data_IF_153065141356
#
_entry.id   IF_153065141356
#
_cell.length_a   1.000
_cell.length_b   1.000
_cell.length_c   1.000
_cell.angle_alpha   90.00
_cell.angle_beta   90.00
_cell.angle_gamma   90.00
#
_symmetry.space_group_name_H-M   'P 1'
#
loop_
_entity.id
_entity.type
_entity.pdbx_description
1 polymer ?
#
# COMPACT_ATOMS: atom_id res chain seq x y z
N UNK A 1 -28.94 -17.06 -20.02
CA UNK A 1 -27.36 -17.03 -19.31
C UNK A 1 -26.80 -16.49 -18.64
N UNK A 2 -25.37 -16.41 -18.11
CA UNK A 2 -25.10 -15.81 -17.14
C UNK A 2 -25.72 -14.23 -17.46
N UNK A 3 -25.32 -13.82 -18.53
CA UNK A 3 -25.64 -12.35 -18.70
C UNK A 3 -27.37 -11.97 -18.44
N UNK A 4 -27.58 -12.58 -19.00
CA UNK A 4 -29.30 -12.65 -18.51
C UNK A 4 -29.71 -12.63 -16.69
N UNK A 5 -29.06 -13.80 -16.39
CA UNK A 5 -29.04 -14.11 -14.49
C UNK A 5 -28.83 -12.42 -14.35
N UNK A 6 -27.37 -12.11 -14.74
CA UNK A 6 -27.15 -10.96 -13.85
C UNK A 6 -27.73 -9.38 -14.51
N UNK A 7 -28.42 -9.06 -15.55
CA UNK A 7 -29.35 -8.34 -15.89
C UNK A 7 -30.73 -8.10 -14.90
N UNK A 8 -30.82 -9.36 -14.89
CA UNK A 8 -32.56 -9.84 -14.24
C UNK A 8 -32.35 -9.64 -12.99
N UNK A 9 -31.02 -9.49 -12.29
CA UNK A 9 -30.26 -9.25 -10.78
C UNK A 9 -30.55 -7.85 -10.98
N UNK A 10 -29.51 -7.03 -11.69
CA UNK A 10 -29.41 -5.56 -11.93
C UNK A 10 -31.08 -5.07 -12.10
N UNK A 11 -31.91 -5.32 -12.83
CA UNK A 11 -32.95 -4.82 -12.62
C UNK A 11 -34.11 -5.02 -11.83
N UNK A 12 -33.79 -5.96 -10.88
CA UNK A 12 -34.86 -6.18 -9.96
C UNK A 12 -34.19 -5.23 -8.73
N UNK A 13 -32.80 -4.70 -8.56
CA UNK A 13 -32.54 -4.01 -7.95
C UNK A 13 -33.31 -2.43 -8.48
N UNK A 14 -32.93 -2.36 -9.60
CA UNK A 14 -33.09 -0.66 -9.83
C UNK A 14 -34.41 -0.38 -10.56
N UNK A 15 -35.64 -1.76 -10.77
CA UNK A 15 -36.77 -1.05 -11.32
C UNK A 15 -38.33 -2.04 -10.39
N UNK A 16 -37.54 -3.35 -10.18
CA UNK A 16 -39.21 -4.25 -9.68
C UNK A 16 -38.87 -4.32 -8.26
N UNK A 17 -37.96 -4.67 -7.09
CA UNK A 17 -38.06 -4.63 -6.21
C UNK A 17 -38.22 -3.84 -5.52
N UNK A 18 -38.35 -2.56 -5.36
CA UNK A 18 -38.77 -1.56 -4.78
C UNK A 18 -37.65 -0.94 -4.17
N UNK A 19 -36.60 -1.09 -4.34
CA UNK A 19 -35.56 -0.51 -3.04
C UNK A 19 -35.12 1.25 -3.33
N UNK A 20 -34.64 1.43 -2.38
CA UNK A 20 -34.36 3.13 -2.30
C UNK A 20 -32.96 3.26 -1.93
N UNK A 21 -32.33 4.35 -2.34
CA UNK A 21 -31.13 4.57 -2.10
C UNK A 21 -30.98 6.03 -0.83
N UNK A 22 -30.61 5.20 0.06
CA UNK A 22 -30.73 6.52 1.39
C UNK A 22 -28.50 6.28 2.24
N UNK A 23 -28.08 7.22 2.31
CA UNK A 23 -27.17 7.59 3.26
C UNK A 23 -27.35 6.75 4.48
N UNK A 24 -28.71 6.82 5.27
CA UNK A 24 -29.03 6.92 6.42
C UNK A 24 -29.84 5.39 6.88
N UNK A 25 -29.69 3.98 6.07
CA UNK A 25 -30.10 2.82 6.07
C UNK A 25 -30.70 2.46 8.00
N UNK A 26 -32.19 2.25 7.53
CA UNK A 26 -32.66 1.70 9.19
C UNK A 26 -31.18 0.33 9.59
N UNK A 27 -30.53 0.71 11.11
CA UNK A 27 -30.05 -0.14 11.58
C UNK A 27 -30.94 -1.50 11.98
N UNK A 28 -29.74 -3.07 11.32
CA UNK A 28 -30.26 -4.18 11.35
C UNK A 28 -30.72 -4.58 12.77
N UNK A 29 -31.94 -5.17 13.07
CA UNK A 29 -32.74 -5.77 13.97
C UNK A 29 -31.35 -6.43 14.98
N UNK A 30 -31.09 -6.70 16.55
CA UNK A 30 -29.75 -7.59 16.87
C UNK A 30 -30.40 -8.92 16.45
N UNK A 31 -29.60 -9.98 16.02
CA UNK A 31 -29.12 -11.36 15.54
C UNK A 31 -29.83 -11.55 13.93
N UNK A 32 -30.35 -10.22 13.51
CA UNK A 32 -30.40 -10.51 12.20
C UNK A 32 -29.35 -9.79 11.33
N UNK A 33 -29.01 -10.48 10.34
CA UNK A 33 -27.90 -10.32 9.02
C UNK A 33 -28.17 -9.15 8.55
N UNK A 34 -27.45 -8.16 8.60
CA UNK A 34 -27.63 -7.04 7.92
C UNK A 34 -28.27 -7.23 6.45
N UNK A 35 -27.33 -7.54 5.56
CA UNK A 35 -27.73 -7.64 4.50
C UNK A 35 -29.10 -8.59 4.04
N UNK A 36 -29.66 -9.65 5.05
CA UNK A 36 -30.66 -9.74 4.76
C UNK A 36 -31.80 -9.30 5.05
N UNK A 37 -31.88 -7.99 6.23
CA UNK A 37 -32.70 -7.49 6.42
C UNK A 37 -32.74 -6.11 5.41
N UNK A 38 -31.72 -6.01 4.59
CA UNK A 38 -31.24 -5.12 3.58
C UNK A 38 -32.64 -5.68 2.63
N UNK A 39 -31.81 -7.10 2.07
CA UNK A 39 -32.79 -7.68 1.19
C UNK A 39 -33.98 -7.63 1.07
N UNK A 40 -34.68 -8.26 2.30
CA UNK A 40 -35.69 -8.73 2.39
C UNK A 40 -37.26 -8.22 3.36
N UNK A 41 -36.55 -6.93 3.83
CA UNK A 41 -37.12 -5.94 4.89
C UNK A 41 -37.11 -4.82 4.95
N UNK A 42 -36.03 -3.95 4.80
CA UNK A 42 -35.89 -2.35 4.77
C UNK A 42 -35.85 -2.25 3.13
N UNK A 43 -34.90 -2.80 2.17
CA UNK A 43 -34.75 -2.34 0.99
C UNK A 43 -34.30 -0.86 0.83
N UNK A 44 -33.89 -0.81 1.83
CA UNK A 44 -33.23 1.14 1.86
C UNK A 44 -31.43 0.73 2.25
N UNK A 45 -30.44 1.19 1.11
CA UNK A 45 -29.40 0.78 1.57
C UNK A 45 -28.75 1.91 0.75
N UNK A 46 -27.14 2.38 1.03
CA UNK A 46 -26.37 3.01 0.01
C UNK A 46 -25.42 2.08 -1.04
N UNK A 47 -24.42 2.38 -1.60
CA UNK A 47 -24.22 1.65 -3.07
C UNK A 47 -23.29 0.21 -2.49
N UNK A 48 -22.53 0.31 -1.32
CA UNK A 48 -22.05 -0.86 -0.85
C UNK A 48 -23.24 -1.81 -0.28
N UNK A 49 -24.16 -1.59 0.11
CA UNK A 49 -25.04 -2.91 0.59
C UNK A 49 -25.99 -3.16 -0.93
N UNK A 50 -25.94 -2.41 -1.96
CA UNK A 50 -26.25 -2.76 -3.60
C UNK A 50 -25.77 -3.73 -3.87
N UNK A 51 -24.26 -3.40 -4.00
CA UNK A 51 -23.12 -3.77 -4.76
C UNK A 51 -22.75 -5.72 -4.21
N UNK A 52 -23.03 -5.46 -2.60
CA UNK A 52 -22.82 -6.65 -2.05
C UNK A 52 -23.86 -6.85 -2.10
N UNK A 53 -24.95 -6.88 -2.09
CA UNK A 53 -26.26 -7.93 -2.11
C UNK A 53 -26.16 -8.44 -3.69
N UNK A 54 -26.02 -7.53 -4.80
CA UNK A 54 -26.07 -8.01 -6.14
C UNK A 54 -24.75 -9.43 -6.43
N UNK A 55 -23.35 -8.87 -5.45
CA UNK A 55 -22.54 -9.92 -5.41
C UNK A 55 -22.35 -11.02 -5.36
N UNK A 56 -23.39 -10.84 -3.57
CA UNK A 56 -23.65 -12.58 -3.42
C UNK A 56 -24.77 -13.34 -4.12
N UNK A 57 -25.64 -12.31 -4.83
CA UNK A 57 -26.57 -13.08 -5.89
C UNK A 57 -26.23 -13.92 -6.88
N UNK A 58 -24.96 -13.19 -7.15
CA UNK A 58 -24.43 -13.84 -8.62
C UNK A 58 -23.71 -14.56 -8.24
N UNK A 59 -22.80 -14.81 -6.67
CA UNK A 59 -21.95 -16.00 -6.75
C UNK A 59 -22.90 -16.49 -6.31
N UNK A 60 -24.01 -17.01 -5.05
CA UNK A 60 -24.78 -18.10 -5.46
C UNK A 60 -25.57 -19.17 -7.00
N UNK A 61 -25.18 -18.07 -7.94
CA UNK A 61 -26.03 -18.85 -8.72
C UNK A 61 -24.79 -19.16 -9.81
N UNK A 62 -23.77 -19.62 -9.02
CA UNK A 62 -22.39 -20.02 -9.81
C UNK A 62 -21.64 -18.90 -10.75
N UNK A 63 -22.15 -17.70 -10.87
CA UNK A 63 -21.45 -16.77 -11.86
C UNK A 63 -20.56 -15.97 -11.19
N UNK A 64 -19.46 -15.78 -11.79
CA UNK A 64 -18.00 -15.15 -11.37
C UNK A 64 -17.95 -13.89 -11.30
N UNK A 65 -18.52 -13.20 -9.82
CA UNK A 65 -18.03 -12.18 -9.57
C UNK A 65 -17.48 -11.45 -8.83
N UNK A 66 -17.39 -10.19 -8.88
CA UNK A 66 -16.37 -9.32 -7.54
C UNK A 66 -16.86 -8.08 -7.67
N UNK A 67 -16.84 -7.46 -6.19
CA UNK A 67 -17.36 -6.12 -5.71
C UNK A 67 -16.32 -5.30 -5.76
N UNK A 68 -16.48 -3.83 -6.68
CA UNK A 68 -15.07 -3.31 -6.59
C UNK A 68 -15.85 -1.76 -5.61
N UNK A 69 -14.83 -0.95 -5.58
CA UNK A 69 -14.71 -0.10 -4.43
C UNK A 69 -13.80 1.24 -5.46
N UNK A 70 -14.39 2.51 -5.41
CA UNK A 70 -13.87 3.53 -6.21
C UNK A 70 -14.62 4.66 -5.81
N UNK A 71 -14.33 5.67 -7.46
CA UNK A 71 -14.62 6.62 -7.40
C UNK A 71 -15.86 6.71 -9.11
N UNK A 72 -17.21 7.33 -8.78
CA UNK A 72 -17.61 7.78 -10.04
C UNK A 72 -17.11 8.66 -11.38
N UNK A 73 -17.58 8.79 -11.64
CA UNK A 73 -16.70 10.10 -12.94
C UNK A 73 -16.76 11.36 -12.90
N UNK A 74 -17.12 11.24 -11.44
CA UNK A 74 -17.06 13.27 -11.13
C UNK A 74 -17.96 13.80 -12.17
N UNK A 75 -17.53 14.94 -12.24
CA UNK A 75 -17.76 16.77 -12.99
C UNK A 75 -17.00 16.78 -13.41
N UNK A 76 -17.51 17.44 -14.88
CA UNK A 76 -16.75 17.66 -15.92
C UNK A 76 -16.54 19.56 -15.64
N UNK A 77 -15.52 20.10 -15.30
CA UNK A 77 -15.65 21.51 -15.45
C UNK A 77 -15.31 22.11 -16.73
N UNK A 78 -16.22 22.36 -17.38
CA UNK A 78 -16.38 23.00 -18.90
C UNK A 78 -14.79 24.17 -19.50
N UNK A 79 -14.49 25.24 -18.17
CA UNK A 79 -13.69 25.81 -18.18
C UNK A 79 -12.14 24.74 -18.50
N UNK A 80 -11.87 24.38 -17.47
CA UNK A 80 -10.51 23.69 -17.52
C UNK A 80 -10.81 22.28 -18.24
N UNK A 81 -11.91 21.61 -18.93
CA UNK A 81 -11.89 20.47 -19.42
C UNK A 81 -11.48 19.19 -18.38
N UNK A 82 -11.44 19.20 -17.61
CA UNK A 82 -10.54 18.52 -16.41
C UNK A 82 -11.39 17.92 -15.90
N UNK A 83 -11.90 16.42 -15.48
CA UNK A 83 -12.96 15.85 -14.46
C UNK A 83 -12.57 16.25 -13.20
N UNK A 84 -13.40 16.61 -12.22
CA UNK A 84 -13.05 16.90 -10.54
C UNK A 84 -13.95 15.27 -10.37
N UNK A 85 -13.06 15.05 -9.08
CA UNK A 85 -13.28 13.63 -8.20
C UNK A 85 -13.25 14.09 -6.89
N UNK A 86 -14.44 13.93 -6.18
CA UNK A 86 -14.26 14.64 -4.70
C UNK A 86 -14.63 12.99 -3.71
N UNK A 87 -14.15 13.22 -2.64
CA UNK A 87 -14.51 12.17 -1.94
C UNK A 87 -16.41 11.74 -1.70
N UNK A 88 -17.04 12.78 -2.08
CA UNK A 88 -18.80 12.16 -1.84
C UNK A 88 -18.89 11.41 -3.10
N UNK A 89 -17.75 11.54 -4.17
CA UNK A 89 -18.23 10.45 -5.86
C UNK A 89 -17.72 9.06 -5.26
N UNK A 90 -17.40 8.75 -4.19
CA UNK A 90 -16.94 7.51 -3.55
C UNK A 90 -18.03 6.31 -4.18
N UNK A 91 -17.78 5.37 -4.89
CA UNK A 91 -18.58 4.37 -5.67
C UNK A 91 -18.71 3.06 -4.72
N UNK A 92 -19.38 1.86 -5.12
CA UNK A 92 -19.33 0.72 -5.46
C UNK A 92 -19.77 -0.17 -5.66
N UNK A 93 -19.50 -1.21 -7.12
CA UNK A 93 -20.54 -1.36 -8.11
C UNK A 93 -19.92 -3.06 -8.34
N UNK A 94 -20.19 -3.96 -8.73
CA UNK A 94 -19.78 -5.43 -9.13
C UNK A 94 -19.67 -5.54 -10.43
N UNK A 95 -18.43 -6.05 -10.69
CA UNK A 95 -17.76 -7.09 -11.99
C UNK A 95 -18.58 -8.39 -12.16
N UNK A 96 -18.73 -8.73 -13.10
CA UNK A 96 -18.73 -10.23 -13.45
C UNK A 96 -18.47 -10.90 -14.90
N UNK A 97 -17.52 -11.82 -14.95
CA UNK A 97 -17.09 -12.50 -15.66
C UNK A 97 -17.76 -13.23 -16.34
N UNK A 98 -16.98 -12.92 -18.02
CA UNK A 98 -17.46 -13.58 -19.20
C UNK A 98 -16.45 -14.19 -20.00
N UNK A 99 -16.60 -15.07 -20.11
CA UNK A 99 -15.60 -15.66 -20.99
C UNK A 99 -15.39 -15.65 -22.39
N UNK A 100 -14.59 -14.90 -23.55
CA UNK A 100 -14.05 -14.06 -24.14
C UNK A 100 -14.70 -12.83 -23.84
N UNK A 101 -15.62 -12.40 -22.79
CA UNK A 101 -15.30 -10.62 -22.39
C UNK A 101 -14.39 -10.16 -21.31
N UNK A 102 -13.96 -11.13 -20.62
CA UNK A 102 -13.53 -11.17 -19.38
C UNK A 102 -14.28 -10.05 -18.52
N UNK A 103 -13.83 -9.11 -17.66
CA UNK A 103 -14.73 -8.71 -16.65
C UNK A 103 -15.94 -7.08 -17.28
N UNK A 104 -17.35 -7.20 -16.76
CA UNK A 104 -17.86 -6.29 -17.36
C UNK A 104 -18.86 -5.69 -16.12
N UNK A 105 -18.84 -4.61 -15.88
CA UNK A 105 -19.58 -4.01 -14.80
C UNK A 105 -21.01 -4.01 -14.62
N UNK A 106 -21.36 -3.99 -13.74
CA UNK A 106 -23.03 -3.98 -13.25
C UNK A 106 -23.31 -3.12 -12.07
N UNK A 107 -24.65 -2.68 -11.98
CA UNK A 107 -24.83 -1.47 -11.23
C UNK A 107 -26.27 -1.75 -10.26
N UNK A 108 -26.26 -2.27 -9.39
CA UNK A 108 -27.02 -2.23 -8.75
C UNK A 108 -28.11 -1.23 -7.74
N UNK A 109 -27.34 0.07 -7.78
CA UNK A 109 -27.64 1.18 -7.02
C UNK A 109 -28.71 1.78 -7.83
N UNK A 110 -29.74 2.00 -7.17
CA UNK A 110 -30.82 2.85 -8.05
C UNK A 110 -30.99 4.87 -7.42
N UNK A 111 -29.54 5.01 -7.72
CA UNK A 111 -29.24 6.26 -7.35
C UNK A 111 -29.53 7.64 -7.93
N UNK A 112 -29.79 7.05 -9.68
CA UNK A 112 -29.88 7.58 -10.95
C UNK A 112 -29.27 8.71 -11.54
N UNK A 113 -28.05 8.34 -10.74
CA UNK A 113 -26.68 9.00 -10.93
C UNK A 113 -25.63 8.22 -12.19
N UNK A 114 -25.28 6.80 -11.48
CA UNK A 114 -24.74 5.45 -11.98
C UNK A 114 -24.85 4.44 -12.94
N UNK A 115 -26.27 4.70 -12.91
CA UNK A 115 -26.73 3.93 -13.67
C UNK A 115 -27.25 4.15 -15.48
N UNK A 116 -26.41 3.49 -16.52
CA UNK A 116 -25.11 2.57 -16.83
C UNK A 116 -23.92 3.04 -15.90
N UNK A 117 -22.75 2.31 -15.28
CA UNK A 117 -22.19 2.76 -15.13
C UNK A 117 -21.10 3.21 -15.82
N UNK A 118 -21.17 4.86 -15.92
CA UNK A 118 -20.38 5.52 -17.10
C UNK A 118 -18.89 5.66 -16.58
N UNK A 119 -18.41 4.90 -17.88
CA UNK A 119 -16.78 4.75 -17.97
C UNK A 119 -16.82 6.32 -18.62
N UNK A 120 -15.69 6.78 -17.70
CA UNK A 120 -15.03 8.08 -18.66
C UNK A 120 -14.49 7.70 -19.51
N UNK A 121 -14.84 8.04 -20.88
CA UNK A 121 -14.02 8.09 -22.14
C UNK A 121 -12.62 8.01 -22.44
N UNK A 122 -11.54 7.88 -21.55
CA UNK A 122 -10.13 7.31 -21.19
C UNK A 122 -9.42 6.51 -21.89
N UNK A 123 -10.28 5.32 -22.43
CA UNK A 123 -9.30 4.52 -22.80
C UNK A 123 -8.21 5.02 -24.42
N UNK A 124 -8.86 5.95 -25.07
CA UNK A 124 -8.46 6.60 -25.77
C UNK A 124 -7.11 7.75 -25.54
N UNK A 125 -7.24 8.65 -24.05
CA UNK A 125 -6.55 9.59 -23.81
C UNK A 125 -5.31 8.85 -22.48
N UNK A 126 -5.13 7.64 -22.64
CA UNK A 126 -3.85 7.26 -21.80
C UNK A 126 -2.94 6.86 -22.34
N UNK A 127 -2.59 7.32 -24.00
CA UNK A 127 -1.71 7.37 -25.07
C UNK A 127 -1.39 8.51 -25.16
N UNK A 128 -1.21 9.47 -24.40
CA UNK A 128 -0.66 10.68 -24.50
C UNK A 128 0.30 11.25 -23.15
N UNK A 129 0.95 10.74 -23.20
CA UNK A 129 2.27 10.96 -21.53
C UNK A 129 2.23 12.47 -21.67
N UNK A 130 1.26 12.91 -20.76
CA UNK A 130 1.59 14.51 -20.64
C UNK A 130 2.91 14.17 -18.88
N UNK A 131 3.86 15.00 -19.04
CA UNK A 131 4.86 15.11 -17.97
C UNK A 131 4.02 15.93 -16.71
N UNK A 132 4.35 15.30 -15.54
CA UNK A 132 3.85 15.80 -14.45
C UNK A 132 4.61 17.36 -14.20
N UNK A 133 4.02 18.57 -14.11
CA UNK A 133 4.68 19.54 -13.52
C UNK A 133 4.54 19.48 -11.69
N UNK A 134 5.72 19.58 -11.48
CA UNK A 134 5.55 19.36 -10.03
C UNK A 134 5.91 21.02 -9.06
N UNK A 135 4.62 21.82 -8.86
CA UNK A 135 4.83 22.72 -8.05
C UNK A 135 4.60 22.44 -6.40
N UNK A 136 6.16 22.46 -6.37
CA UNK A 136 6.08 22.86 -4.53
C UNK A 136 5.91 23.94 -3.88
N UNK A 137 5.06 23.39 -2.98
CA UNK A 137 4.65 24.34 -1.76
C UNK A 137 6.12 24.91 -0.97
N UNK A 138 5.70 25.81 -0.66
CA UNK A 138 6.93 26.55 0.26
C UNK A 138 6.41 26.95 1.54
N UNK A 139 7.52 26.40 2.03
CA UNK A 139 7.28 26.77 3.61
C UNK A 139 8.30 28.07 4.10
N UNK A 140 7.83 28.67 5.39
CA UNK A 140 9.39 29.49 5.56
C UNK A 140 10.14 29.00 6.61
N UNK A 141 11.76 29.90 6.35
CA UNK A 141 12.73 29.83 6.86
C UNK A 141 13.32 30.66 7.81
N UNK A 142 13.51 30.46 9.07
CA UNK A 142 14.02 31.36 9.83
C UNK A 142 15.21 32.19 9.28
N UNK A 143 14.89 33.00 10.40
CA UNK A 143 16.43 34.02 10.10
C UNK A 143 17.65 33.95 11.17
N UNK A 144 18.53 34.97 9.82
CA UNK A 144 19.70 34.55 10.85
C UNK A 144 20.19 35.16 11.93
N UNK A 145 21.54 35.04 13.03
CA UNK A 145 21.50 35.41 13.84
C UNK A 145 23.06 36.27 13.58
N UNK A 146 22.90 37.97 14.21
CA UNK A 146 24.03 38.97 14.09
C UNK A 146 25.48 38.52 14.65
N UNK A 147 26.21 38.51 14.69
CA UNK A 147 27.29 38.61 14.85
C UNK A 147 28.15 39.43 16.19
N UNK A 148 28.94 38.71 17.34
CA UNK A 148 29.70 39.52 18.41
C UNK A 148 31.28 39.59 18.28
N UNK A 149 31.58 41.34 18.21
CA UNK A 149 33.24 40.91 18.01
C UNK A 149 33.87 40.64 19.19
N UNK A 150 35.27 40.57 19.37
CA UNK A 150 36.29 40.33 20.14
C UNK A 150 36.71 41.64 20.73
N UNK A 151 37.92 41.73 21.61
CA UNK A 151 37.77 40.82 22.72
C UNK A 151 38.19 41.53 24.33
N UNK A 152 38.43 40.69 25.14
CA UNK A 152 39.73 41.22 25.81
C UNK A 152 40.29 40.28 27.01
N UNK A 153 41.44 40.66 27.17
CA UNK A 153 42.85 39.44 27.73
C UNK A 153 42.90 39.08 29.01
N UNK A 154 42.62 38.20 29.54
CA UNK A 154 44.00 37.67 30.75
C UNK A 154 44.01 36.18 30.94
N UNK A 155 45.13 36.15 31.32
CA UNK A 155 45.62 34.22 31.68
C UNK A 155 45.53 33.73 32.83
N UNK A 156 44.97 32.62 33.50
CA UNK A 156 46.12 31.88 34.09
C UNK A 156 45.26 30.56 34.13
N UNK A 157 45.63 29.38 34.20
CA UNK A 157 45.67 28.31 34.94
C UNK A 157 44.53 27.09 35.83
N UNK A 158 44.08 26.47 34.85
CA UNK A 158 43.29 24.96 35.91
C UNK A 158 43.59 24.05 35.06
N UNK A 159 43.65 22.80 35.49
CA UNK A 159 44.30 21.50 34.90
C UNK A 159 44.00 21.13 33.64
N UNK A 160 44.37 20.51 32.56
CA UNK A 160 43.43 19.40 31.43
C UNK A 160 42.62 19.56 31.79
N UNK A 161 41.34 19.41 30.81
CA UNK A 161 39.91 19.09 31.16
C UNK A 161 39.92 17.24 30.74
N UNK A 162 39.95 16.84 31.80
CA UNK A 162 39.42 15.33 31.19
C UNK A 162 38.42 15.32 30.21
N UNK A 163 38.89 15.52 28.83
CA UNK A 163 37.93 15.41 27.57
C UNK A 163 37.43 13.58 27.33
N UNK A 164 38.35 12.45 28.18
CA UNK A 164 38.19 11.07 27.95
C UNK A 164 37.08 10.52 28.78
N UNK A 165 36.32 11.26 29.93
CA UNK A 165 35.42 10.94 30.37
C UNK A 165 34.59 11.43 30.24
N UNK A 166 33.49 12.55 29.32
CA UNK A 166 32.26 12.46 29.08
C UNK A 166 32.35 11.82 27.34
N UNK A 167 33.24 11.75 26.51
CA UNK A 167 33.24 10.78 25.66
C UNK A 167 33.77 9.36 25.82
N UNK A 168 33.82 8.66 26.99
CA UNK A 168 33.59 7.71 27.07
C UNK A 168 32.10 6.98 27.53
N UNK A 169 31.36 7.74 28.54
CA UNK A 169 30.23 8.04 28.86
C UNK A 169 29.20 8.29 27.29
N UNK A 170 29.58 9.09 26.71
CA UNK A 170 29.16 9.04 25.53
C UNK A 170 28.84 8.01 24.51
N UNK A 171 30.41 7.63 24.35
CA UNK A 171 30.38 6.02 23.76
C UNK A 171 29.69 5.16 24.48
N UNK A 172 29.84 5.02 25.72
CA UNK A 172 28.80 3.65 26.69
C UNK A 172 27.43 4.02 26.07
N UNK A 173 26.85 5.36 26.17
CA UNK A 173 25.75 5.57 26.09
C UNK A 173 25.31 5.07 24.69
N UNK A 174 26.16 5.78 24.08
CA UNK A 174 25.77 5.15 22.22
C UNK A 174 25.69 3.46 22.26
N UNK A 175 26.83 3.06 22.52
CA UNK A 175 26.82 1.55 22.77
C UNK A 175 25.60 0.67 23.09
N UNK A 176 25.17 1.56 24.46
CA UNK A 176 23.44 0.93 25.09
C UNK A 176 22.71 1.37 24.37
N UNK A 177 22.58 2.46 23.93
CA UNK A 177 21.29 2.35 22.86
C UNK A 177 21.45 1.42 21.78
N UNK A 178 22.63 1.83 20.82
CA UNK A 178 22.48 0.34 19.72
C UNK A 178 22.60 -1.38 20.04
N UNK A 179 22.68 -1.46 21.19
CA UNK A 179 22.89 -2.63 22.05
C UNK A 179 21.14 -2.80 21.83
N UNK A 180 20.08 -1.91 22.85
CA UNK A 180 19.05 -1.89 22.79
C UNK A 180 18.10 -1.93 21.65
N UNK A 181 18.52 -0.62 20.51
CA UNK A 181 18.00 -1.29 19.32
C UNK A 181 17.95 -2.39 18.42
N UNK A 182 19.47 -3.05 18.85
CA UNK A 182 19.48 -4.71 18.48
C UNK A 182 18.55 -5.73 18.98
N UNK A 183 18.60 -5.57 20.61
CA UNK A 183 17.30 -6.45 21.14
C UNK A 183 15.71 -6.28 21.11
N UNK A 184 15.81 -5.31 20.83
CA UNK A 184 14.07 -4.74 20.13
C UNK A 184 13.86 -4.81 18.89
N UNK A 185 14.81 -5.03 17.74
CA UNK A 185 14.73 -5.54 16.42
C UNK A 185 14.67 -7.26 16.48
N UNK A 186 15.56 -7.82 17.37
CA UNK A 186 15.68 -9.14 17.05
C UNK A 186 14.47 -9.46 17.82
N UNK A 187 13.73 -8.76 19.11
CA UNK A 187 12.58 -8.92 19.54
C UNK A 187 11.51 -8.77 18.67
N UNK A 188 11.37 -7.69 17.93
CA UNK A 188 10.81 -7.64 16.56
C UNK A 188 10.25 -8.72 15.66
N UNK A 189 11.40 -9.39 15.36
CA UNK A 189 11.48 -10.35 14.52
C UNK A 189 11.69 -11.92 14.96
N UNK A 190 11.29 -12.06 16.56
CA UNK A 190 11.23 -13.25 16.84
C UNK A 190 9.47 -13.39 17.58
N UNK A 191 9.16 -12.54 18.15
CA UNK A 191 8.01 -12.31 18.89
C UNK A 191 6.60 -12.68 17.89
N UNK A 192 6.74 -12.60 16.34
CA UNK A 192 6.22 -12.57 15.44
C UNK A 192 5.39 -14.25 15.24
N UNK A 193 4.65 -14.77 16.03
CA UNK A 193 3.74 -16.13 15.07
C UNK A 193 2.48 -15.85 14.34
N UNK A 194 2.25 -14.76 13.84
CA UNK A 194 0.95 -14.48 13.21
C UNK A 194 0.99 -14.40 11.66
N UNK A 195 0.69 -15.04 10.64
CA UNK A 195 0.90 -14.97 8.76
C UNK A 195 0.73 -13.39 8.71
N UNK A 196 -0.25 -13.07 9.04
CA UNK A 196 -0.60 -11.74 8.52
C UNK A 196 0.94 -10.64 8.76
N UNK A 197 1.51 -10.80 10.02
CA UNK A 197 2.63 -10.04 11.24
C UNK A 197 3.67 -10.67 10.50
N UNK A 198 4.29 -12.05 9.59
CA UNK A 198 5.48 -12.46 9.19
C UNK A 198 5.08 -11.65 7.48
N UNK A 199 3.98 -11.80 6.71
CA UNK A 199 3.81 -11.08 6.15
C UNK A 199 4.31 -9.64 5.85
N UNK A 200 4.18 -8.78 6.96
CA UNK A 200 4.48 -7.25 6.98
C UNK A 200 6.14 -7.67 6.75
N UNK A 201 6.79 -8.51 7.64
CA UNK A 201 8.36 -8.37 7.57
C UNK A 201 8.52 -8.88 6.44
N UNK A 202 8.05 -9.54 5.25
CA UNK A 202 8.46 -9.78 4.07
C UNK A 202 8.27 -8.54 3.01
N UNK A 203 7.47 -8.13 3.57
CA UNK A 203 7.44 -6.60 2.61
C UNK A 203 8.42 -5.75 3.07
N UNK A 204 8.43 -5.28 4.56
CA UNK A 204 9.84 -4.53 5.08
C UNK A 204 11.13 -5.11 4.23
N UNK A 205 11.39 -6.24 4.10
CA UNK A 205 12.45 -6.58 3.64
C UNK A 205 12.46 -6.40 1.97
N UNK A 206 11.59 -6.74 1.53
CA UNK A 206 11.70 -6.25 0.15
C UNK A 206 11.95 -4.80 0.08
N UNK A 207 11.54 -3.95 0.58
CA UNK A 207 11.35 -2.26 0.58
C UNK A 207 12.86 -2.42 0.67
N UNK A 208 13.60 -3.01 1.46
CA UNK A 208 15.01 -2.83 1.74
C UNK A 208 16.00 -3.09 0.45
N UNK A 209 15.39 -4.58 0.06
CA UNK A 209 16.35 -4.95 -0.94
C UNK A 209 16.13 -4.29 -2.36
N UNK A 210 14.89 -3.49 -2.02
CA UNK A 210 14.61 -2.02 -3.62
C UNK A 210 13.56 -3.19 -4.12
N UNK A 211 12.87 -3.82 -3.89
CA UNK A 211 12.01 -4.93 -4.58
C UNK A 211 10.99 -4.45 -5.01
N UNK A 212 9.98 -3.94 -6.52
CA UNK A 212 9.30 -3.21 -6.83
C UNK A 212 8.05 -3.96 -6.88
N UNK A 213 7.12 -2.61 -5.74
CA UNK A 213 5.74 -3.06 -5.67
C UNK A 213 5.00 -2.37 -6.92
N UNK A 214 4.12 -3.03 -7.49
CA UNK A 214 3.01 -2.33 -8.21
C UNK A 214 1.89 -2.66 -7.60
N UNK A 215 1.00 -1.23 -7.95
CA UNK A 215 -0.54 -1.40 -7.65
C UNK A 215 -1.39 -2.62 -8.40
N UNK A 216 -2.05 -3.39 -7.14
CA UNK A 216 -2.34 -4.46 -7.71
C UNK A 216 -1.71 -5.83 -7.30
N UNK A 217 -0.33 -5.97 -7.33
CA UNK A 217 -0.15 -7.09 -6.76
C UNK A 217 -0.43 -7.75 -5.91
N UNK A 218 -0.46 -9.52 -6.32
CA UNK A 218 -0.86 -10.10 -5.36
C UNK A 218 0.29 -10.67 -4.57
N UNK A 219 -0.25 -11.07 -3.45
CA UNK A 219 1.14 -11.68 -2.79
C UNK A 219 1.98 -12.98 -3.32
N UNK A 220 1.18 -13.36 -4.42
CA UNK A 220 2.04 -15.08 -5.32
C UNK A 220 3.00 -13.80 -5.91
N UNK A 221 3.10 -12.73 -6.65
CA UNK A 221 3.35 -11.85 -7.51
C UNK A 221 4.66 -11.26 -6.83
N UNK A 222 4.60 -10.37 -6.33
CA UNK A 222 5.44 -9.86 -4.97
C UNK A 222 6.40 -10.96 -4.37
N UNK A 223 6.11 -12.22 -4.04
CA UNK A 223 6.84 -13.10 -3.26
C UNK A 223 7.63 -13.47 -4.17
N UNK A 224 7.46 -14.17 -6.09
CA UNK A 224 8.07 -13.87 -6.81
C UNK A 224 9.23 -12.97 -7.28
N UNK A 225 9.05 -11.83 -7.25
CA UNK A 225 10.04 -10.96 -7.53
C UNK A 225 11.03 -10.92 -6.24
N UNK A 226 10.57 -11.07 -5.03
CA UNK A 226 11.08 -11.10 -3.79
C UNK A 226 12.17 -12.36 -3.92
N UNK A 227 11.42 -13.31 -4.42
CA UNK A 227 12.16 -14.75 -4.44
C UNK A 227 13.56 -14.86 -5.13
N UNK A 228 12.93 -13.99 -6.35
CA UNK A 228 14.17 -13.78 -7.27
C UNK A 228 15.35 -12.90 -6.85
N UNK A 229 15.15 -12.04 -6.13
CA UNK A 229 16.23 -11.57 -5.05
C UNK A 229 17.22 -12.14 -4.21
N UNK A 230 16.47 -13.11 -3.24
CA UNK A 230 17.00 -14.18 -2.37
C UNK A 230 17.14 -15.35 -3.24
N UNK A 231 17.31 -16.02 -3.74
CA UNK A 231 17.12 -17.01 -4.31
C UNK A 231 17.29 -18.43 -3.26
N UNK A 232 18.21 -18.54 -1.96
CA UNK A 232 18.35 -19.25 -1.04
C UNK A 232 17.39 -19.54 -0.63
N UNK A 233 15.99 -18.78 -0.34
CA UNK A 233 14.58 -18.69 0.25
C UNK A 233 13.59 -18.61 -0.80
N UNK A 234 13.77 -18.95 -1.99
CA UNK A 234 12.74 -18.61 -2.75
C UNK A 234 11.71 -19.47 -2.44
N UNK A 235 11.97 -21.04 -2.12
CA UNK A 235 10.68 -21.93 -1.51
C UNK A 235 10.13 -21.21 -0.21
N UNK A 236 10.66 -20.81 0.62
CA UNK A 236 10.08 -20.36 1.98
C UNK A 236 9.61 -19.10 1.39
N UNK A 237 9.72 -18.29 1.16
CA UNK A 237 9.30 -17.04 0.32
C UNK A 237 7.74 -17.13 -0.35
N UNK A 238 7.81 -17.98 -0.82
CA UNK A 238 6.71 -18.31 -2.26
C UNK A 238 5.37 -18.86 -1.12
N UNK A 239 6.22 -19.83 -0.04
CA UNK A 239 5.09 -20.70 0.58
C UNK A 239 4.76 -20.09 1.69
N UNK A 240 5.29 -19.12 2.32
CA UNK A 240 4.89 -17.41 3.00
C UNK A 240 3.63 -16.84 2.62
N UNK A 241 3.71 -16.56 0.75
CA UNK A 241 3.10 -15.64 0.55
C UNK A 241 1.69 -16.57 0.18
N UNK A 242 1.64 -18.52 -0.27
CA UNK A 242 0.42 -19.43 -0.21
C UNK A 242 -0.07 -18.74 1.16
N UNK A 243 0.54 -19.45 2.38
CA UNK A 243 0.06 -19.35 3.70
C UNK A 243 -0.93 -18.17 3.80
N UNK A 244 -0.32 -17.23 3.65
CA UNK A 244 -0.70 -15.63 3.71
C UNK A 244 -2.10 -15.58 2.84
N UNK A 245 -1.90 -15.69 1.57
CA UNK A 245 -3.46 -15.61 0.99
C UNK A 245 -4.25 -16.83 1.25
N UNK A 246 -3.77 -18.17 1.83
CA UNK A 246 -4.91 -18.83 2.71
C UNK A 246 -5.54 -18.15 3.67
N UNK A 247 -4.56 -17.44 4.89
CA UNK A 247 -5.20 -16.78 5.74
C UNK A 247 -5.73 -15.52 5.96
N UNK A 248 -5.65 -14.91 4.86
CA UNK A 248 -7.13 -14.07 4.21
C UNK A 248 -7.92 -14.46 3.73
N UNK A 249 -8.12 -15.14 2.88
CA UNK A 249 -8.91 -15.42 2.19
C UNK A 249 -9.76 -16.73 2.16
N UNK A 250 -9.23 -17.77 2.93
CA UNK A 250 -10.02 -19.33 3.28
C UNK A 250 -11.33 -18.80 4.42
N UNK A 251 -12.02 -19.04 4.33
CA UNK A 251 -13.29 -19.20 5.13
C UNK A 251 -12.91 -20.16 6.64
N UNK A 252 -12.90 -19.66 7.55
CA UNK A 252 -12.27 -20.50 8.94
C UNK A 252 -10.43 -20.24 9.04
N UNK A 253 -9.72 -19.70 8.07
CA UNK A 253 -8.57 -19.39 8.54
C UNK A 253 -7.60 -20.59 7.71
N UNK A 254 -6.56 -20.69 8.44
CA UNK A 254 -5.38 -21.64 8.68
C UNK A 254 -5.98 -22.76 9.74
N UNK A 255 -5.49 -23.80 9.18
CA UNK A 255 -5.32 -24.87 10.26
C UNK A 255 -4.14 -24.99 11.54
N UNK A 256 -4.42 -25.46 12.52
CA UNK A 256 -3.24 -25.67 13.34
C UNK A 256 -1.65 -26.14 12.84
N UNK A 257 -1.96 -26.71 11.74
CA UNK A 257 -0.92 -27.50 10.91
C UNK A 257 -0.31 -26.60 10.13
N UNK A 258 -0.83 -26.18 9.32
CA UNK A 258 -0.11 -24.93 8.10
C UNK A 258 0.22 -23.71 9.08
N UNK A 259 -0.51 -23.10 10.26
CA UNK A 259 -0.19 -22.47 11.04
C UNK A 259 1.42 -22.80 11.68
N UNK A 260 1.56 -24.20 12.50
CA UNK A 260 2.60 -24.40 12.62
C UNK A 260 4.33 -24.58 11.79
N UNK A 261 3.03 -25.05 10.12
CA UNK A 261 4.21 -24.71 8.97
C UNK A 261 4.35 -23.36 8.81
N UNK A 262 3.66 -22.62 8.58
CA UNK A 262 4.12 -21.32 8.55
C UNK A 262 5.30 -20.48 9.27
N UNK A 263 5.15 -20.44 10.63
CA UNK A 263 5.93 -20.28 11.80
C UNK A 263 7.35 -21.32 11.08
N UNK A 264 7.43 -22.65 11.24
CA UNK A 264 8.91 -23.34 10.86
C UNK A 264 9.32 -22.70 9.56
N UNK A 265 8.58 -22.41 8.76
CA UNK A 265 9.08 -21.57 7.40
C UNK A 265 9.81 -20.23 7.97
N UNK A 266 9.00 -19.47 8.35
CA UNK A 266 9.38 -18.26 8.87
C UNK A 266 10.45 -18.43 10.00
N UNK A 267 10.97 -19.56 10.45
CA UNK A 267 11.80 -19.53 11.20
C UNK A 267 13.61 -19.91 10.43
N UNK A 268 13.18 -20.09 9.14
CA UNK A 268 14.27 -20.57 8.49
C UNK A 268 14.84 -18.85 7.46
N UNK A 269 13.45 -18.45 7.05
CA UNK A 269 13.56 -16.58 6.85
C UNK A 269 14.28 -15.69 7.56
N UNK A 270 13.85 -15.79 8.56
CA UNK A 270 14.25 -14.95 9.94
C UNK A 270 15.99 -15.08 10.23
N UNK A 271 16.49 -16.35 10.02
CA UNK A 271 17.67 -16.84 10.22
C UNK A 271 18.74 -15.89 9.41
N UNK A 272 18.57 -15.40 8.17
CA UNK A 272 18.92 -14.74 7.35
C UNK A 272 18.73 -13.12 7.08
N UNK A 273 17.37 -12.82 7.92
CA UNK A 273 16.72 -11.49 7.46
C UNK A 273 18.22 -10.63 8.11
N UNK A 274 19.10 -10.92 9.25
CA UNK A 274 19.68 -9.72 9.54
C UNK A 274 20.93 -9.58 8.65
N UNK A 275 21.30 -10.43 7.60
CA UNK A 275 22.29 -10.63 6.70
C UNK A 275 21.80 -9.88 5.26
N UNK A 276 20.10 -10.39 6.01
CA UNK A 276 19.91 -9.64 3.78
C UNK A 276 19.52 -7.83 4.42
N UNK A 277 19.31 -7.81 5.05
CA UNK A 277 19.23 -5.89 5.64
C UNK A 277 20.50 -5.13 5.36
N UNK A 278 21.50 -6.16 6.04
CA UNK A 278 23.00 -5.50 6.12
C UNK A 278 23.45 -5.37 4.52
N UNK A 279 23.20 -6.73 3.91
CA UNK A 279 23.53 -6.42 2.23
C UNK A 279 22.76 -5.25 1.43
N UNK A 280 21.64 -5.16 2.13
CA UNK A 280 20.79 -4.10 1.28
C UNK A 280 21.15 -2.66 1.64
N UNK A 281 21.89 -2.36 2.89
CA UNK A 281 22.38 -1.35 3.60
C UNK A 281 23.45 -1.23 2.57
N UNK A 282 24.72 -2.21 2.78
CA UNK A 282 25.57 -2.44 2.00
C UNK A 282 26.05 -1.92 0.61
N UNK A 283 24.94 -2.29 -0.07
CA UNK A 283 24.61 -2.24 -1.57
C UNK A 283 24.13 -0.50 -2.03
N UNK A 284 23.25 -0.04 -1.20
CA UNK A 284 22.88 1.02 -0.71
C UNK A 284 23.91 2.02 -1.01
N UNK A 285 24.70 1.91 -0.05
CA UNK A 285 25.95 2.94 0.64
C UNK A 285 27.36 2.93 -0.63
N UNK A 286 27.07 1.51 -1.02
CA UNK A 286 27.79 1.33 -2.40
C UNK A 286 27.97 2.51 -3.62
N UNK A 287 26.21 2.35 -3.98
CA UNK A 287 25.92 3.39 -5.14
C UNK A 287 25.92 4.69 -5.07
N UNK A 288 25.97 4.94 -3.40
CA UNK A 288 25.77 6.42 -3.05
C UNK A 288 27.34 7.01 -3.39
N UNK A 289 28.42 5.92 -3.03
CA UNK A 289 29.67 6.49 -3.38
C UNK A 289 29.79 6.47 -5.08
N UNK A 290 29.41 5.67 -5.77
CA UNK A 290 29.69 5.84 -7.19
C UNK A 290 28.92 6.84 -7.88
N UNK A 291 27.26 7.38 -7.29
CA UNK A 291 26.99 8.53 -7.97
C UNK A 291 27.94 9.40 -7.51
N UNK A 292 28.34 10.00 -6.30
CA UNK A 292 29.48 10.97 -6.34
C UNK A 292 30.38 11.08 -6.58
N UNK A 293 31.36 10.09 -6.68
CA UNK A 293 32.41 9.61 -7.67
C UNK A 293 32.35 10.12 -8.93
N UNK A 294 31.17 9.68 -9.72
CA UNK A 294 30.61 10.18 -11.07
C UNK A 294 31.02 12.12 -11.07
N UNK A 295 29.58 12.57 -10.48
CA UNK A 295 29.46 13.82 -10.37
C UNK A 295 30.71 14.75 -10.00
N UNK A 296 31.82 14.59 -9.14
CA UNK A 296 33.10 14.51 -8.60
C UNK A 296 34.03 14.52 -10.17
N UNK A 297 34.22 13.31 -10.90
CA UNK A 297 34.99 13.29 -12.28
C UNK A 297 33.83 14.26 -13.41
N UNK A 298 32.68 14.56 -13.23
CA UNK A 298 32.12 15.15 -14.29
C UNK A 298 32.49 16.91 -13.90
N UNK A 299 32.67 17.37 -13.06
CA UNK A 299 32.88 18.56 -12.31
C UNK A 299 34.80 19.20 -12.70
N UNK A 300 35.11 18.01 -12.60
CA UNK A 300 37.24 18.30 -13.32
C UNK A 300 37.02 18.78 -14.74
N UNK A 301 36.22 18.39 -15.57
CA UNK A 301 36.18 18.11 -17.09
C UNK A 301 35.93 19.67 -17.80
N UNK A 302 35.20 20.70 -16.86
CA UNK A 302 35.07 21.73 -17.61
C UNK A 302 36.07 22.66 -17.15
N UNK A 303 37.00 22.85 -18.34
CA UNK A 303 37.90 23.76 -18.57
C UNK A 303 37.03 25.14 -19.00
N UNK A 304 37.62 26.22 -18.79
CA UNK A 304 36.96 27.50 -19.30
C UNK A 304 37.45 28.03 -20.88
N UNK A 305 36.54 27.68 -21.50
CA UNK A 305 36.92 28.29 -22.91
C UNK A 305 36.84 29.86 -23.27
N UNK A 306 38.42 30.21 -23.00
CA UNK A 306 38.76 31.33 -23.61
C UNK A 306 38.01 31.83 -24.49
N UNK A 307 37.29 32.71 -24.40
CA UNK A 307 36.67 33.74 -25.53
C UNK A 307 37.77 34.73 -26.25
N UNK A 308 37.63 34.67 -27.81
CA UNK A 308 38.57 35.43 -28.25
C UNK A 308 37.85 36.16 -29.18
#
# INVERSE_FOLDING_TARGET
TPYARAKAIESWFLVKGRFSYTLAPPTAPVGVRPLDDFLFRTKKGFCQDFSTAMNVMLRTLGIPSRQISGYSVGVLDDKTRQWTVNSLDAHSWVEVYFPGYGWLPFEATPDGTNSPINWPATRNALTTSAAPTAAASSRPRPNPLEAPNQPDSAAANTPFPDLVRPLLIAGGVLLLLVLLAALLALRWLVAVRDVPRIWRRLLFLGNRLRVPRHPGDTPAEFAGRLAGSVPPLDAEIRQLARLYTRASFRRGGLSHDELAEARRTWTRVRGSYPALVARAWRDALRQGRVVRAAEDAGSKNREPSRRR
#
